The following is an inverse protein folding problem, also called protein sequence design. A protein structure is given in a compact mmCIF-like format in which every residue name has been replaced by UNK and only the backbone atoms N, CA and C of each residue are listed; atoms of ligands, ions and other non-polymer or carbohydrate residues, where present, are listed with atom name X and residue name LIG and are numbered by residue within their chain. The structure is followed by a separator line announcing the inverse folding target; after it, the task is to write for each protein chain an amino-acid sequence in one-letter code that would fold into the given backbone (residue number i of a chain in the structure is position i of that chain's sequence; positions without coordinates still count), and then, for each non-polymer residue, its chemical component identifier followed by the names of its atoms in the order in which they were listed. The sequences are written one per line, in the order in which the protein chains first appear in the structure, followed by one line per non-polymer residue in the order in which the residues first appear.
data_IF_688743821307
#
_entry.id   IF_688743821307
#
_cell.length_a   1.000
_cell.length_b   1.000
_cell.length_c   1.000
_cell.angle_alpha   90.00
_cell.angle_beta   90.00
_cell.angle_gamma   90.00
#
_symmetry.space_group_name_H-M   'P 1'
#
loop_
_entity.id
_entity.type
_entity.pdbx_description
1 polymer ?
#
# COMPACT_ATOMS: atom_id res chain seq x y z
N UNK A 1 14.20 4.52 10.75
CA UNK A 1 13.26 3.31 10.86
C UNK A 1 13.04 2.90 11.98
N UNK A 2 13.63 3.27 13.03
CA UNK A 2 13.11 3.26 14.99
C UNK A 2 11.85 4.20 14.95
N UNK A 3 10.86 4.82 14.49
CA UNK A 3 9.89 5.54 15.04
C UNK A 3 8.71 4.24 14.65
N UNK A 4 9.06 3.00 13.54
CA UNK A 4 7.99 1.63 13.76
C UNK A 4 7.79 0.60 15.07
N UNK A 5 6.81 0.25 15.07
CA UNK A 5 7.27 -0.99 16.08
C UNK A 5 8.19 -2.45 15.16
N UNK A 6 8.49 -3.23 16.61
CA UNK A 6 9.51 -4.05 15.44
C UNK A 6 9.25 -5.31 14.80
N UNK A 7 7.58 -5.05 14.59
CA UNK A 7 6.91 -6.39 14.05
C UNK A 7 6.80 -5.83 12.67
N UNK A 8 6.37 -3.99 12.42
CA UNK A 8 6.42 -3.39 11.14
C UNK A 8 7.79 -3.12 10.70
N UNK A 9 8.88 -2.98 11.24
CA UNK A 9 10.20 -3.01 10.64
C UNK A 9 10.27 -4.24 10.14
N UNK A 10 9.89 -5.24 10.65
CA UNK A 10 9.96 -7.02 10.36
C UNK A 10 10.09 -6.94 8.66
N UNK A 11 8.22 -6.41 9.02
CA UNK A 11 7.50 -7.21 7.71
C UNK A 11 7.74 -5.92 6.61
N UNK A 12 8.32 -4.85 6.65
CA UNK A 12 8.98 -3.92 5.78
C UNK A 12 9.93 -4.36 5.52
N UNK A 13 11.12 -4.82 6.18
CA UNK A 13 11.71 -5.17 5.42
C UNK A 13 11.88 -6.64 5.03
N UNK A 14 10.72 -7.93 5.33
CA UNK A 14 10.86 -9.17 4.91
C UNK A 14 9.91 -8.56 3.26
N UNK A 15 8.87 -7.86 2.85
CA UNK A 15 8.58 -7.13 2.04
C UNK A 15 9.78 -6.57 1.05
N UNK A 16 11.04 -6.44 1.16
CA UNK A 16 11.87 -5.36 0.56
C UNK A 16 11.99 -4.42 0.79
N UNK A 17 11.59 -3.37 1.78
CA UNK A 17 11.15 -2.26 1.24
C UNK A 17 12.47 -1.34 2.48
N UNK A 18 13.09 -0.49 1.76
CA UNK A 18 14.17 0.37 2.24
C UNK A 18 14.61 1.94 2.48
N UNK A 19 14.69 2.26 3.34
CA UNK A 19 14.68 3.70 3.77
C UNK A 19 15.13 4.52 2.43
N UNK A 20 14.39 5.60 2.52
CA UNK A 20 15.04 6.61 0.99
C UNK A 20 13.73 6.05 -0.53
N UNK A 21 13.63 4.09 -0.25
CA UNK A 21 12.78 3.91 -1.42
C UNK A 21 11.60 5.23 -1.97
N UNK A 22 11.95 5.33 -3.55
CA UNK A 22 10.61 5.87 -4.25
C UNK A 22 10.60 5.39 -5.59
N UNK A 23 9.77 5.41 -6.00
CA UNK A 23 9.08 4.50 -7.22
C UNK A 23 8.44 5.45 -8.12
N UNK A 24 8.11 5.85 -8.91
CA UNK A 24 7.35 6.41 -9.73
C UNK A 24 6.05 6.24 -9.59
N UNK A 25 5.20 6.94 -9.15
CA UNK A 25 4.10 6.77 -8.90
C UNK A 25 2.77 7.60 -10.08
N UNK A 26 3.37 7.81 -11.07
CA UNK A 26 3.21 9.47 -11.61
C UNK A 26 1.66 8.91 -12.25
N UNK A 27 1.56 7.30 -13.09
CA UNK A 27 0.52 6.73 -13.70
C UNK A 27 -1.05 6.44 -12.85
N UNK A 28 0.02 5.75 -10.65
CA UNK A 28 -1.22 5.71 -10.30
C UNK A 28 -1.81 6.98 -9.93
N UNK A 29 -1.01 8.18 -9.80
CA UNK A 29 -1.92 9.49 -9.39
C UNK A 29 -2.27 10.03 -10.74
N UNK A 30 -2.15 9.96 -11.44
CA UNK A 30 -3.25 10.51 -12.42
C UNK A 30 -4.77 9.34 -12.77
N UNK A 31 -4.25 8.03 -12.69
CA UNK A 31 -5.67 7.45 -12.37
C UNK A 31 -6.39 7.72 -11.12
N UNK A 32 -6.34 7.72 -10.08
CA UNK A 32 -6.56 8.34 -8.62
C UNK A 32 -7.49 9.44 -9.14
N UNK A 33 -6.76 10.46 -9.99
CA UNK A 33 -7.41 11.60 -10.08
C UNK A 33 -8.59 11.74 -11.09
N UNK A 34 -8.26 10.98 -11.80
CA UNK A 34 -9.04 10.38 -13.00
C UNK A 34 -10.21 9.55 -12.45
N UNK A 35 -9.95 8.43 -11.25
CA UNK A 35 -11.29 8.39 -10.51
C UNK A 35 -11.99 9.40 -9.40
N UNK A 36 -11.60 10.42 -9.86
CA UNK A 36 -12.57 11.21 -8.42
C UNK A 36 -12.09 11.74 -7.62
N UNK A 37 -10.82 10.94 -7.34
CA UNK A 37 -9.88 11.28 -6.12
C UNK A 37 -8.86 12.27 -6.16
N UNK A 38 -9.07 13.21 -4.86
CA UNK A 38 -8.03 14.29 -4.81
C UNK A 38 -6.79 13.59 -3.94
N UNK A 39 -5.24 13.87 -4.76
CA UNK A 39 -4.56 13.12 -4.04
C UNK A 39 -3.97 14.39 -3.17
N UNK A 40 -3.49 13.88 -1.62
CA UNK A 40 -2.76 14.61 -1.46
C UNK A 40 -1.43 14.60 -1.24
N UNK A 41 -0.54 15.83 -1.08
CA UNK A 41 0.90 15.52 -1.06
C UNK A 41 1.90 14.49 -0.10
N UNK A 42 0.63 14.19 1.23
CA UNK A 42 1.02 12.74 2.20
C UNK A 42 0.54 11.49 1.18
N UNK A 43 -0.39 11.37 0.57
CA UNK A 43 -0.34 10.44 -0.12
C UNK A 43 0.51 9.87 -1.68
N UNK A 44 0.49 11.09 -2.47
CA UNK A 44 2.10 10.55 -3.61
C UNK A 44 3.30 10.43 -2.34
N UNK A 45 3.93 10.79 -1.70
CA UNK A 45 4.86 10.63 -0.76
C UNK A 45 4.96 8.98 -0.44
N UNK A 46 3.21 8.74 0.67
CA UNK A 46 3.25 7.15 1.23
C UNK A 46 3.09 6.21 -0.25
N UNK A 47 2.67 6.52 -1.28
CA UNK A 47 2.31 5.75 -2.39
C UNK A 47 3.91 5.83 -3.02
N UNK A 48 4.82 6.48 -3.21
CA UNK A 48 6.27 6.18 -3.66
C UNK A 48 7.15 5.59 -3.07
N UNK A 49 6.65 5.55 -1.86
CA UNK A 49 7.58 4.74 -0.61
C UNK A 49 6.88 2.99 -0.87
N UNK A 50 5.69 3.01 -0.83
CA UNK A 50 5.28 1.50 -0.37
C UNK A 50 4.26 1.11 -1.50
N UNK A 51 4.36 1.12 -2.58
CA UNK A 51 3.65 0.61 -3.34
C UNK A 51 4.02 -0.56 -4.46
N UNK A 52 3.38 -1.50 -4.52
CA UNK A 52 3.92 -3.14 -5.49
C UNK A 52 4.92 -3.51 -4.40
N UNK A 53 4.47 -3.50 -2.80
CA UNK A 53 5.21 -4.59 -2.16
C UNK A 53 4.44 -5.27 -1.50
N UNK A 54 4.99 -6.64 -1.57
CA UNK A 54 3.98 -7.89 -1.41
C UNK A 54 4.04 -8.05 0.31
N UNK A 55 3.41 -7.67 1.08
CA UNK A 55 3.05 -7.72 2.73
C UNK A 55 2.86 -9.02 2.86
N UNK A 56 3.15 -10.34 3.27
CA UNK A 56 2.99 -11.66 3.33
C UNK A 56 2.48 -11.61 4.95
N UNK A 57 2.12 -10.55 5.95
CA UNK A 57 1.57 -11.08 6.96
C UNK A 57 0.92 -11.93 7.14
N UNK A 58 0.67 -12.53 8.70
CA UNK A 58 -0.05 -13.84 9.17
C UNK A 58 -0.22 -13.43 10.51
N UNK A 59 -1.76 -14.13 11.11
CA UNK A 59 -1.70 -14.33 12.43
C UNK A 59 -3.21 -14.07 12.70
N UNK A 60 -3.38 -14.15 14.19
CA UNK A 60 -4.61 -13.07 14.85
C UNK A 60 -4.11 -11.25 14.96
N UNK A 61 -5.03 -11.05 14.49
CA UNK A 61 -4.86 -9.09 14.28
C UNK A 61 -6.09 -9.08 15.68
N UNK A 62 -6.32 -7.84 15.95
CA UNK A 62 -7.42 -7.24 17.28
C UNK A 62 -8.78 -7.29 16.97
N UNK A 63 -9.05 -7.27 15.43
CA UNK A 63 -10.18 -7.18 15.14
C UNK A 63 -10.73 -8.41 13.98
N UNK A 64 -9.31 -8.20 12.97
CA UNK A 64 -9.54 -9.16 12.36
C UNK A 64 -8.38 -10.21 12.37
N UNK A 65 -8.35 -11.38 11.49
CA UNK A 65 -7.09 -11.65 10.79
C UNK A 65 -6.00 -10.82 10.27
N UNK A 66 -4.86 -11.38 10.43
CA UNK A 66 -3.93 -10.62 9.72
C UNK A 66 -3.93 -11.34 8.53
N UNK A 67 -4.00 -10.83 7.44
CA UNK A 67 -4.06 -11.44 6.20
C UNK A 67 -2.94 -10.70 4.97
N UNK A 68 -2.24 -11.48 3.95
CA UNK A 68 -1.17 -10.84 3.19
C UNK A 68 -2.16 -9.82 2.57
N UNK A 69 -1.46 -8.87 2.07
CA UNK A 69 -1.78 -7.85 0.86
C UNK A 69 -0.85 -7.04 0.01
N UNK A 70 -1.07 -6.53 -1.23
CA UNK A 70 -0.27 -5.65 -1.70
C UNK A 70 -0.82 -4.10 -1.61
N UNK A 71 -0.09 -2.78 -1.62
CA UNK A 71 -0.67 -2.09 -2.62
C UNK A 71 -0.60 -1.12 -3.60
N UNK A 72 -1.51 -1.96 -4.73
CA UNK A 72 -1.82 -2.25 -6.27
C UNK A 72 -2.54 -1.87 -6.63
N UNK A 73 -3.25 -0.91 -7.62
CA UNK A 73 -3.87 -0.46 -8.07
C UNK A 73 -5.10 -1.49 -8.91
N UNK A 74 -3.85 -2.61 -9.49
CA UNK A 74 -4.63 -3.69 -10.46
C UNK A 74 -5.56 -4.72 -9.52
N UNK A 75 -5.32 -4.87 -8.36
CA UNK A 75 -5.93 -5.25 -7.10
C UNK A 75 -7.50 -4.40 -6.81
N UNK A 76 -7.08 -3.50 -6.93
CA UNK A 76 -7.96 -2.43 -6.64
C UNK A 76 -9.16 -2.28 -7.51
N UNK A 77 -9.74 -3.06 -8.78
CA UNK A 77 -10.20 -2.76 -9.86
C UNK A 77 -11.56 -4.34 -9.87
N UNK A 78 -11.73 -4.66 -8.91
CA UNK A 78 -12.56 -5.72 -8.86
C UNK A 78 -13.94 -5.77 -8.05
N UNK A 79 -14.66 -4.52 -7.99
CA UNK A 79 -15.75 -4.55 -7.40
C UNK A 79 -16.58 -3.54 -8.29
N UNK A 80 -16.53 -2.96 -9.21
CA UNK A 80 -17.44 -1.89 -9.90
C UNK A 80 -18.14 -2.53 -10.47
N UNK A 81 -18.52 -3.96 -10.38
CA UNK A 81 -19.37 -4.73 -11.14
C UNK A 81 -20.36 -5.14 -10.07
N UNK A 82 -20.12 -5.06 -8.89
CA UNK A 82 -20.48 -5.45 -7.38
C UNK A 82 -22.32 -5.15 -7.41
N UNK A 83 -22.53 -3.39 -7.86
CA UNK A 83 -23.76 -3.56 -7.14
C UNK A 83 -24.71 -3.02 -8.70
N UNK A 84 -24.46 -3.49 -9.62
CA UNK A 84 -25.46 -3.74 -11.22
C UNK A 84 -26.54 -4.57 -10.65
#
# INVERSE_FOLDING_TARGET
MDDYPPETQTALKVAGWTPGRKVDVAELLQWLESSGFAVSPAAEKFLSEFVGLPFNVSGLGISCARAPFEINRYLAQSEDDRFE
#
